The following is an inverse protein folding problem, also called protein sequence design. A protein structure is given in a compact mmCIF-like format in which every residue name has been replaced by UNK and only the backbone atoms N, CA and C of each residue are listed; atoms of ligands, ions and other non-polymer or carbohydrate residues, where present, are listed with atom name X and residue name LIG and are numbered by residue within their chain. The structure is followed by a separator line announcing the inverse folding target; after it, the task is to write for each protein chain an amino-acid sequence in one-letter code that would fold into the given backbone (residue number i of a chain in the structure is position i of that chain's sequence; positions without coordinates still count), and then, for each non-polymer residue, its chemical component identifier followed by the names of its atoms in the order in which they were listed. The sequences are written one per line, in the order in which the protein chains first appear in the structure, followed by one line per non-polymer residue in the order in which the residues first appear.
data_IF_710979306247
#
_entry.id   IF_710979306247
#
_cell.length_a   1.000
_cell.length_b   1.000
_cell.length_c   1.000
_cell.angle_alpha   90.00
_cell.angle_beta   90.00
_cell.angle_gamma   90.00
#
_symmetry.space_group_name_H-M   'P 1'
#
loop_
_entity.id
_entity.type
_entity.pdbx_description
1 polymer ?
#
# COMPACT_ATOMS: atom_id res chain seq x y z
N UNK A 1 -8.73 42.72 12.02
CA UNK A 1 -7.95 41.32 11.39
C UNK A 1 -8.94 40.32 11.18
N UNK A 2 -8.93 40.21 10.04
CA UNK A 2 -10.13 39.15 9.91
C UNK A 2 -9.26 37.55 10.03
N UNK A 3 -9.76 37.37 10.57
CA UNK A 3 -9.54 35.78 11.26
C UNK A 3 -9.53 35.07 10.13
N UNK A 4 -8.54 33.96 9.55
CA UNK A 4 -8.60 33.35 8.93
C UNK A 4 -8.61 31.89 9.13
N UNK A 5 -9.28 31.60 9.81
CA UNK A 5 -9.88 30.54 10.88
C UNK A 5 -11.07 29.58 10.67
N UNK A 6 -11.94 29.04 9.62
CA UNK A 6 -13.02 28.65 9.47
C UNK A 6 -13.01 27.26 10.20
N UNK A 7 -13.92 26.66 10.63
CA UNK A 7 -14.53 25.75 11.61
C UNK A 7 -16.32 25.44 11.01
N UNK A 8 -16.64 23.91 10.83
CA UNK A 8 -17.41 23.62 10.22
C UNK A 8 -17.61 22.33 11.22
N UNK A 9 -18.61 22.64 11.44
CA UNK A 9 -19.82 21.59 11.68
C UNK A 9 -20.75 21.09 11.70
N UNK A 10 -20.84 19.63 10.90
CA UNK A 10 -21.84 19.37 9.91
C UNK A 10 -22.37 17.79 11.23
N UNK A 11 -23.68 17.78 11.47
CA UNK A 11 -24.49 16.95 11.52
C UNK A 11 -24.25 15.78 10.82
N UNK A 12 -24.43 14.49 11.22
CA UNK A 12 -24.16 13.54 9.80
C UNK A 12 -25.43 13.07 10.00
N UNK A 13 -26.52 13.03 10.94
CA UNK A 13 -27.55 12.35 10.54
C UNK A 13 -28.85 13.17 10.30
N UNK A 14 -28.29 14.62 9.99
CA UNK A 14 -29.23 15.64 9.37
C UNK A 14 -28.54 15.86 7.81
N UNK A 15 -27.32 15.71 7.80
CA UNK A 15 -26.85 15.49 6.31
C UNK A 15 -27.31 14.36 5.67
N UNK A 16 -27.32 13.05 6.01
CA UNK A 16 -27.71 11.99 5.64
C UNK A 16 -29.47 11.91 5.30
N UNK A 17 -29.96 12.21 5.84
CA UNK A 17 -31.39 12.71 5.46
C UNK A 17 -31.51 13.57 4.11
N UNK A 18 -30.65 14.60 4.29
CA UNK A 18 -30.74 15.40 3.19
C UNK A 18 -30.57 14.96 1.69
N UNK A 19 -29.29 13.68 1.97
CA UNK A 19 -28.77 13.07 0.53
C UNK A 19 -29.55 11.91 0.26
N UNK A 20 -30.48 11.80 0.67
CA UNK A 20 -31.40 10.69 1.07
C UNK A 20 -32.04 10.11 -0.78
N UNK A 21 -30.77 10.21 -1.50
CA UNK A 21 -30.31 8.75 -2.99
C UNK A 21 -30.65 7.93 -2.04
N UNK A 22 -30.90 6.88 -2.87
CA UNK A 22 -30.75 5.71 -2.09
C UNK A 22 -29.60 5.25 -3.13
N UNK A 23 -28.79 5.63 -4.26
CA UNK A 23 -28.02 5.27 -4.91
C UNK A 23 -26.79 5.68 -4.39
N UNK A 24 -25.70 4.27 -4.71
CA UNK A 24 -24.34 4.28 -4.18
C UNK A 24 -23.22 5.74 -4.72
N UNK A 25 -23.41 6.84 -3.96
CA UNK A 25 -22.57 8.00 -4.47
C UNK A 25 -21.67 8.98 -3.84
N UNK A 26 -21.18 9.51 -4.62
CA UNK A 26 -19.98 10.55 -4.08
C UNK A 26 -19.78 11.94 -4.22
N UNK A 27 -20.00 12.54 -3.41
CA UNK A 27 -19.94 14.05 -3.31
C UNK A 27 -18.45 14.19 -2.48
N UNK A 28 -18.43 15.23 -3.81
CA UNK A 28 -16.82 16.17 -3.49
C UNK A 28 -17.33 17.63 -2.63
N UNK A 29 -16.61 17.56 -1.67
CA UNK A 29 -16.53 18.82 -0.79
C UNK A 29 -16.14 20.13 -1.33
N UNK A 30 -16.83 21.05 -0.95
CA UNK A 30 -16.69 22.52 -1.79
C UNK A 30 -16.83 23.68 -0.36
N UNK A 31 -16.11 24.68 -0.62
CA UNK A 31 -15.92 25.93 0.10
C UNK A 31 -16.63 26.98 -0.71
N UNK A 32 -17.99 27.58 -0.80
CA UNK A 32 -18.58 28.81 -1.65
C UNK A 32 -17.74 29.85 -1.17
N UNK A 33 -16.79 30.89 -1.61
CA UNK A 33 -16.21 31.98 -1.09
C UNK A 33 -17.18 32.81 -2.18
N UNK A 34 -17.40 34.22 -1.53
CA UNK A 34 -17.55 35.39 -2.20
C UNK A 34 -16.64 36.11 -2.03
N UNK A 35 -15.85 37.06 -3.22
CA UNK A 35 -14.35 38.19 -2.83
C UNK A 35 -15.20 39.12 -3.76
N UNK A 36 -15.08 40.05 -3.47
CA UNK A 36 -15.06 41.79 -4.28
C UNK A 36 -13.84 41.05 -5.08
N UNK A 37 -14.69 41.57 -6.16
CA UNK A 37 -13.82 41.75 -8.09
C UNK A 37 -12.26 42.69 -7.83
N UNK A 38 -12.56 44.31 -6.99
CA UNK A 38 -11.49 44.51 -6.57
C UNK A 38 -9.93 44.22 -6.01
N UNK A 39 -10.13 42.97 -5.40
CA UNK A 39 -9.26 42.86 -4.06
C UNK A 39 -8.59 41.22 -5.56
N UNK A 40 -9.10 40.74 -6.31
CA UNK A 40 -8.75 39.89 -7.25
C UNK A 40 -7.81 40.59 -8.69
N UNK A 41 -6.59 39.81 -8.70
CA UNK A 41 -6.13 40.31 -10.29
C UNK A 41 -6.72 39.57 -11.30
N UNK A 42 -6.53 40.31 -12.56
CA UNK A 42 -7.24 40.26 -13.88
C UNK A 42 -6.45 38.55 -14.25
N UNK A 43 -5.50 37.81 -13.97
CA UNK A 43 -4.95 36.86 -14.05
C UNK A 43 -6.11 35.55 -13.33
N UNK A 44 -6.44 36.23 -11.74
CA UNK A 44 -7.12 35.22 -11.01
C UNK A 44 -8.40 35.02 -11.54
N UNK A 45 -9.23 36.22 -12.22
CA UNK A 45 -10.20 35.96 -12.56
C UNK A 45 -10.72 35.28 -13.78
N UNK A 46 -9.55 35.31 -14.87
CA UNK A 46 -9.38 34.52 -15.81
C UNK A 46 -9.27 33.10 -15.92
N UNK A 47 -8.42 32.61 -14.30
CA UNK A 47 -8.25 31.31 -13.69
C UNK A 47 -9.26 30.70 -13.11
N UNK A 48 -10.97 31.30 -12.85
CA UNK A 48 -11.79 31.30 -12.13
C UNK A 48 -13.13 31.29 -12.76
N UNK A 49 -13.12 32.24 -13.82
CA UNK A 49 -14.36 32.56 -14.67
C UNK A 49 -15.13 31.70 -15.00
N UNK A 50 -14.47 30.05 -15.62
CA UNK A 50 -15.33 28.91 -16.22
C UNK A 50 -16.33 28.47 -14.68
N UNK A 51 -15.95 28.66 -13.52
CA UNK A 51 -16.71 27.76 -12.60
C UNK A 51 -17.19 29.11 -11.22
N UNK A 52 -17.06 30.68 -12.03
CA UNK A 52 -17.24 31.29 -11.30
C UNK A 52 -18.56 32.20 -11.52
N UNK A 53 -19.68 32.97 -10.52
CA UNK A 53 -20.77 33.80 -10.57
C UNK A 53 -20.71 35.29 -9.85
N UNK A 54 -21.03 35.86 -10.85
CA UNK A 54 -20.86 37.72 -10.77
C UNK A 54 -22.22 37.46 -9.90
N UNK A 55 -21.81 38.07 -8.66
CA UNK A 55 -23.18 38.61 -7.37
C UNK A 55 -22.91 39.88 -7.26
N UNK A 56 -23.82 40.97 -7.35
CA UNK A 56 -24.38 42.79 -7.18
C UNK A 56 -24.68 42.49 -5.44
N UNK A 57 -24.23 43.12 -4.33
CA UNK A 57 -24.73 42.97 -3.56
C UNK A 57 -24.27 44.24 -2.55
N UNK A 58 -25.38 45.18 -2.43
CA UNK A 58 -24.73 46.80 -1.58
C UNK A 58 -23.90 47.62 -2.68
N UNK A 59 -23.97 47.87 -3.80
CA UNK A 59 -23.40 48.48 -5.28
C UNK A 59 -21.71 47.60 -5.16
N UNK A 60 -21.74 46.66 -4.60
CA UNK A 60 -20.17 45.74 -4.84
C UNK A 60 -20.21 44.83 -5.41
N UNK A 61 -19.35 44.64 -6.67
CA UNK A 61 -19.38 43.23 -7.32
C UNK A 61 -18.56 42.19 -6.67
N UNK A 62 -19.00 41.60 -6.54
CA UNK A 62 -18.90 39.98 -5.82
C UNK A 62 -18.41 38.56 -6.89
N UNK A 63 -17.33 38.51 -6.83
CA UNK A 63 -17.28 37.12 -7.53
C UNK A 63 -17.57 35.85 -6.67
N UNK A 64 -18.41 35.06 -7.10
CA UNK A 64 -18.64 33.92 -5.81
C UNK A 64 -17.85 32.35 -6.90
N UNK A 65 -16.88 31.81 -6.34
CA UNK A 65 -16.54 30.12 -6.69
C UNK A 65 -16.47 29.24 -5.34
N UNK A 66 -16.26 27.95 -6.14
CA UNK A 66 -16.02 26.88 -5.23
C UNK A 66 -14.84 26.92 -5.21
N UNK A 67 -14.42 26.28 -4.55
CA UNK A 67 -12.93 25.93 -3.47
C UNK A 67 -13.36 24.10 -3.21
N UNK A 68 -12.03 23.48 -3.84
CA UNK A 68 -12.52 22.11 -4.00
C UNK A 68 -11.98 21.60 -2.33
N UNK A 69 -12.35 21.29 -1.26
CA UNK A 69 -11.60 20.88 -0.42
C UNK A 69 -10.85 19.41 0.10
N UNK A 70 -9.63 20.22 0.76
CA UNK A 70 -8.76 19.32 1.08
C UNK A 70 -6.76 19.75 0.67
N UNK A 71 -6.51 18.73 0.35
CA UNK A 71 -4.87 19.12 -0.03
C UNK A 71 -4.19 20.58 0.32
N UNK A 72 -4.94 20.42 1.82
CA UNK A 72 -3.99 21.37 2.88
C UNK A 72 -2.08 21.29 2.67
N UNK A 73 -1.37 21.93 3.12
CA UNK A 73 -0.09 21.95 3.58
C UNK A 73 -0.06 21.07 4.50
N UNK A 74 -0.64 21.32 5.57
CA UNK A 74 -1.28 20.25 6.70
C UNK A 74 -2.23 19.36 6.63
N UNK A 75 -2.55 18.19 6.69
CA UNK A 75 -3.58 17.69 6.93
C UNK A 75 -3.47 16.91 8.08
N UNK A 76 -4.58 17.41 8.97
CA UNK A 76 -4.60 16.35 10.30
C UNK A 76 -5.91 15.73 10.16
N UNK A 77 -5.60 14.40 10.50
CA UNK A 77 -6.66 13.16 10.46
C UNK A 77 -7.24 12.59 11.67
N UNK A 78 -8.90 12.85 12.34
CA UNK A 78 -8.78 11.33 13.39
C UNK A 78 -9.46 10.89 13.31
N UNK A 79 -9.70 9.45 13.20
CA UNK A 79 -10.62 9.00 13.24
C UNK A 79 -12.02 8.97 12.28
N UNK A 80 -11.41 8.75 10.74
CA UNK A 80 -12.39 8.41 9.68
C UNK A 80 -12.65 6.99 9.64
N UNK A 81 -14.30 7.25 9.99
CA UNK A 81 -14.87 5.59 9.87
C UNK A 81 -16.79 5.80 9.42
N UNK A 82 -16.81 4.87 9.71
CA UNK A 82 -18.11 4.55 8.72
C UNK A 82 -18.99 5.15 9.28
N UNK A 83 -19.74 5.71 9.16
CA UNK A 83 -21.51 6.77 10.05
C UNK A 83 -22.82 5.77 9.65
N UNK A 84 -22.92 5.00 9.97
CA UNK A 84 -24.36 4.23 9.58
C UNK A 84 -25.83 5.46 10.41
N UNK A 85 -26.20 5.17 9.70
CA UNK A 85 -28.04 6.12 9.85
C UNK A 85 -28.87 5.23 9.24
N UNK A 86 -30.03 4.41 10.09
CA UNK A 86 -31.17 3.50 9.10
C UNK A 86 -30.42 2.30 8.61
N UNK A 87 -30.55 2.47 6.99
CA UNK A 87 -29.92 1.39 6.84
C UNK A 87 -28.69 1.81 5.42
N UNK A 88 -28.28 3.05 5.89
CA UNK A 88 -27.87 3.54 4.76
C UNK A 88 -25.94 3.95 5.29
N UNK A 89 -25.32 3.94 4.62
CA UNK A 89 -24.16 4.26 5.18
C UNK A 89 -23.24 5.32 4.77
N UNK A 90 -21.96 6.28 5.30
CA UNK A 90 -21.39 6.80 4.86
C UNK A 90 -19.95 6.89 5.40
N UNK A 91 -19.08 8.13 5.16
CA UNK A 91 -17.61 7.71 4.88
C UNK A 91 -17.17 8.80 4.33
N UNK A 92 -16.93 10.07 5.16
CA UNK A 92 -15.22 11.10 4.85
C UNK A 92 -14.43 10.15 4.69
N UNK A 93 -13.56 10.69 3.10
CA UNK A 93 -12.57 9.90 2.69
C UNK A 93 -11.50 10.80 1.91
N UNK A 94 -10.33 10.52 2.48
CA UNK A 94 -9.15 11.43 1.66
C UNK A 94 -9.36 10.97 0.49
N UNK A 95 -9.50 11.41 -0.95
CA UNK A 95 -9.34 11.04 -2.02
C UNK A 95 -7.78 10.47 -2.64
N UNK A 96 -6.86 10.16 -3.41
CA UNK A 96 -6.20 9.89 -4.41
C UNK A 96 -5.24 11.28 -4.59
N UNK A 97 -5.49 12.03 -4.32
CA UNK A 97 -5.22 13.71 -5.18
C UNK A 97 -5.37 14.61 -3.30
N UNK A 98 -5.63 13.69 -2.39
CA UNK A 98 -5.16 14.59 -1.11
C UNK A 98 -6.93 15.18 -0.67
N UNK A 99 -7.88 15.78 -1.56
CA UNK A 99 -8.83 15.95 -1.71
C UNK A 99 -9.93 15.19 -0.56
N UNK A 100 -10.77 15.68 0.04
CA UNK A 100 -12.05 15.47 1.17
C UNK A 100 -13.26 14.78 -0.10
N UNK A 101 -13.69 13.65 0.46
CA UNK A 101 -15.28 13.43 -0.47
C UNK A 101 -15.97 12.75 0.41
N UNK A 102 -17.48 12.94 0.77
CA UNK A 102 -18.51 11.79 0.95
C UNK A 102 -19.13 10.87 0.49
N UNK A 103 -18.27 9.67 0.95
CA UNK A 103 -19.24 8.46 -0.09
C UNK A 103 -20.57 8.10 1.03
N UNK A 104 -21.24 8.00 0.41
CA UNK A 104 -22.90 7.49 0.58
C UNK A 104 -23.20 6.06 -0.19
N UNK A 105 -23.42 4.91 0.69
CA UNK A 105 -23.73 3.58 0.19
C UNK A 105 -22.51 3.04 -0.64
N UNK A 106 -21.67 3.50 -0.31
CA UNK A 106 -20.23 3.20 -1.32
C UNK A 106 -19.11 3.27 -1.08
N UNK A 107 -18.21 2.30 -0.77
CA UNK A 107 -16.55 1.99 -0.42
C UNK A 107 -15.50 2.47 -1.03
N UNK A 108 -14.87 3.62 -0.32
CA UNK A 108 -13.62 4.37 -1.17
C UNK A 108 -13.15 2.93 -1.77
N UNK A 109 -12.21 3.23 -2.69
CA UNK A 109 -11.75 2.40 -3.69
C UNK A 109 -10.38 2.59 -3.48
N UNK A 110 -9.94 1.18 -2.75
CA UNK A 110 -8.50 1.13 -2.39
C UNK A 110 -7.52 1.39 -3.42
N UNK A 111 -6.68 1.66 -2.77
CA UNK A 111 -4.97 1.78 -3.72
C UNK A 111 -3.79 1.55 -3.45
N UNK A 112 -3.68 -0.13 -2.57
CA UNK A 112 -1.88 0.33 -2.04
C UNK A 112 -0.98 -0.01 -3.21
N UNK A 113 0.04 0.34 -2.33
CA UNK A 113 1.35 0.11 -2.65
C UNK A 113 2.42 -0.53 -1.92
N UNK A 114 2.84 -1.69 -2.08
CA UNK A 114 4.09 -2.05 -1.74
C UNK A 114 5.58 -1.79 -2.21
N UNK A 115 6.55 -1.29 -1.35
CA UNK A 115 7.94 -1.01 -1.91
C UNK A 115 8.80 -1.79 -1.28
N UNK A 116 9.93 -2.36 -1.71
CA UNK A 116 10.49 -2.76 -0.93
C UNK A 116 12.10 -2.14 -0.55
N UNK A 117 12.34 -1.51 0.26
CA UNK A 117 13.83 -0.98 0.41
C UNK A 117 14.91 -1.77 0.65
N UNK A 118 15.19 -2.67 1.39
CA UNK A 118 15.90 -3.41 2.03
C UNK A 118 15.43 -4.91 1.97
N UNK A 119 16.53 -5.65 1.40
CA UNK A 119 16.06 -7.29 1.91
C UNK A 119 17.70 -8.06 2.66
N UNK A 120 17.38 -8.65 3.57
CA UNK A 120 18.36 -9.16 4.05
C UNK A 120 18.16 -10.58 4.81
N UNK A 121 18.79 -12.11 4.18
CA UNK A 121 18.85 -13.21 4.41
C UNK A 121 19.83 -13.34 5.07
N UNK A 122 19.57 -14.60 6.19
CA UNK A 122 20.80 -15.52 6.64
C UNK A 122 20.51 -17.13 6.50
N UNK A 123 20.72 -18.02 7.09
CA UNK A 123 20.37 -19.05 6.95
C UNK A 123 19.02 -20.17 7.48
N UNK A 124 18.64 -19.04 8.47
CA UNK A 124 17.57 -19.58 8.66
C UNK A 124 16.21 -18.50 8.31
N UNK A 125 17.12 -16.99 8.73
CA UNK A 125 15.65 -15.55 8.70
C UNK A 125 15.77 -15.07 7.24
N UNK A 126 14.62 -14.67 6.27
CA UNK A 126 14.69 -13.21 5.81
C UNK A 126 13.93 -12.07 5.80
N UNK A 127 14.71 -11.10 5.85
CA UNK A 127 14.10 -9.73 6.34
C UNK A 127 14.00 -8.47 5.37
N UNK A 128 12.49 -8.54 5.45
CA UNK A 128 12.12 -7.56 4.02
C UNK A 128 11.93 -6.25 4.89
N UNK A 129 12.26 -5.23 4.60
CA UNK A 129 12.09 -4.00 5.06
C UNK A 129 11.70 -2.55 4.14
N UNK A 130 10.69 -2.04 4.24
CA UNK A 130 10.25 -1.00 2.99
C UNK A 130 8.97 -0.40 3.18
N UNK A 131 8.70 0.32 2.84
CA UNK A 131 7.13 1.26 2.87
C UNK A 131 5.88 0.64 1.71
N UNK A 132 4.93 1.19 2.73
CA UNK A 132 3.40 0.62 2.40
C UNK A 132 2.59 1.96 2.33
N UNK A 133 2.28 2.19 0.82
CA UNK A 133 1.28 3.52 0.73
C UNK A 133 -0.29 3.07 0.46
N UNK A 134 -0.67 2.94 1.66
CA UNK A 134 -2.41 2.90 1.66
C UNK A 134 -3.34 4.10 1.76
N UNK A 135 -2.98 5.45 1.11
CA UNK A 135 -3.27 6.35 1.05
C UNK A 135 -4.58 6.63 1.86
N UNK A 136 -5.59 6.54 1.32
CA UNK A 136 -6.93 6.83 2.15
C UNK A 136 -7.01 5.79 3.46
N UNK A 137 -7.05 4.56 3.47
CA UNK A 137 -7.37 3.97 4.37
C UNK A 137 -6.03 3.82 4.92
N UNK A 138 -6.37 4.02 6.30
CA UNK A 138 -5.27 3.51 7.82
C UNK A 138 -5.22 1.86 8.20
N UNK A 139 -4.01 1.38 8.28
CA UNK A 139 -4.26 0.01 8.18
C UNK A 139 -4.09 0.22 10.43
N UNK A 140 -4.94 -0.92 10.35
CA UNK A 140 -5.32 -1.37 12.03
C UNK A 140 -4.85 -2.49 12.56
N UNK A 141 -4.46 -3.23 11.59
CA UNK A 141 -3.90 -4.95 11.88
C UNK A 141 -3.44 -5.28 10.29
N UNK A 142 -1.87 -5.73 10.63
CA UNK A 142 -1.89 -6.46 9.38
C UNK A 142 -1.13 -8.19 9.65
N UNK A 143 -1.10 -8.92 9.16
CA UNK A 143 -0.80 -10.55 9.14
C UNK A 143 1.01 -10.37 7.88
N UNK A 144 1.69 -11.07 8.28
CA UNK A 144 2.35 -11.21 7.04
C UNK A 144 2.38 -12.79 6.54
N UNK A 145 2.04 -13.31 5.94
CA UNK A 145 1.78 -14.42 5.22
C UNK A 145 2.52 -15.01 4.17
N UNK A 146 2.99 -16.45 3.71
CA UNK A 146 3.91 -16.65 2.44
C UNK A 146 3.30 -17.91 2.27
N UNK A 147 2.58 -18.43 0.93
CA UNK A 147 1.39 -19.16 0.21
C UNK A 147 2.12 -19.79 -0.72
N UNK A 148 2.06 -20.83 -0.90
CA UNK A 148 2.81 -21.62 -1.60
C UNK A 148 1.77 -21.79 -3.40
N UNK A 149 3.00 -21.55 -4.57
CA UNK A 149 1.68 -21.34 -5.93
C UNK A 149 1.17 -22.78 -5.94
N UNK A 150 1.98 -23.97 -5.90
CA UNK A 150 1.35 -25.31 -6.23
C UNK A 150 0.65 -25.93 -5.24
N UNK A 151 1.52 -26.27 -4.07
CA UNK A 151 0.78 -26.81 -2.86
C UNK A 151 -0.44 -25.90 -1.68
N UNK A 152 -0.31 -24.52 -2.40
CA UNK A 152 -1.50 -23.73 -1.35
C UNK A 152 -0.78 -23.30 0.24
N UNK A 153 0.00 -24.37 0.49
CA UNK A 153 0.51 -23.90 2.06
C UNK A 153 0.77 -22.74 2.58
N UNK A 154 0.18 -22.61 3.41
CA UNK A 154 0.54 -20.62 4.23
C UNK A 154 1.06 -20.91 5.03
N UNK A 155 2.30 -19.89 5.46
CA UNK A 155 2.69 -20.10 6.46
C UNK A 155 3.13 -18.39 7.26
N UNK A 156 3.04 -18.21 8.71
CA UNK A 156 3.03 -16.59 9.18
C UNK A 156 4.22 -16.29 8.81
N UNK A 157 4.40 -15.18 8.87
CA UNK A 157 5.27 -14.46 8.92
C UNK A 157 5.00 -13.36 9.56
N UNK A 158 6.30 -12.56 10.53
CA UNK A 158 6.11 -11.75 11.94
C UNK A 158 6.21 -10.02 10.89
N UNK A 159 5.15 -9.69 11.30
CA UNK A 159 5.02 -8.41 10.22
C UNK A 159 4.34 -7.48 11.56
N UNK A 160 5.14 -5.87 10.99
CA UNK A 160 4.94 -4.78 12.05
C UNK A 160 4.97 -3.31 11.09
N UNK A 161 4.31 -2.62 11.36
CA UNK A 161 4.26 -1.41 11.19
C UNK A 161 4.20 -0.08 11.13
N UNK A 162 5.27 1.09 11.24
CA UNK A 162 5.40 1.73 11.92
C UNK A 162 4.73 3.19 11.08
N UNK A 163 3.87 4.07 11.53
CA UNK A 163 3.13 5.02 10.88
C UNK A 163 4.13 6.12 10.90
N UNK A 164 4.19 6.94 9.28
CA UNK A 164 5.32 7.77 8.93
C UNK A 164 4.35 9.10 9.07
N UNK A 165 3.72 9.72 10.80
CA UNK A 165 2.76 10.66 10.85
C UNK A 165 3.29 11.85 9.93
N UNK A 166 4.37 12.48 10.08
CA UNK A 166 5.01 13.79 9.86
C UNK A 166 5.03 13.79 8.24
N UNK A 167 5.17 12.83 7.64
CA UNK A 167 4.85 12.59 5.94
C UNK A 167 3.18 12.43 5.43
N UNK A 168 2.40 11.86 6.38
CA UNK A 168 0.89 11.98 6.39
C UNK A 168 0.35 13.00 6.71
N UNK A 169 1.00 14.39 7.59
CA UNK A 169 0.10 15.34 7.55
C UNK A 169 0.55 16.19 6.26
N UNK A 170 2.36 16.37 5.80
CA UNK A 170 2.37 17.19 5.27
C UNK A 170 1.96 16.31 3.66
N UNK A 171 1.79 15.39 3.35
CA UNK A 171 1.10 14.95 2.23
C UNK A 171 -0.36 14.67 1.92
N UNK A 172 -1.14 15.68 2.34
CA UNK A 172 -2.76 15.38 2.48
C UNK A 172 -3.45 14.82 2.60
N UNK A 173 -2.46 14.41 4.48
CA UNK A 173 -3.28 13.19 5.44
C UNK A 173 -3.54 11.96 4.48
N UNK A 174 -2.94 11.16 3.52
CA UNK A 174 -2.30 10.08 2.25
C UNK A 174 -1.41 9.50 3.62
N UNK A 175 -1.91 8.15 4.10
CA UNK A 175 -1.44 7.03 5.11
C UNK A 175 -0.38 6.40 4.19
N UNK A 176 1.11 6.37 5.14
CA UNK A 176 2.14 5.41 5.03
C UNK A 176 2.79 5.46 5.77
N UNK A 177 3.34 3.73 5.55
CA UNK A 177 3.95 2.99 6.28
C UNK A 177 5.53 2.36 6.12
N UNK A 178 6.16 2.31 7.47
CA UNK A 178 7.33 1.71 7.36
C UNK A 178 6.77 0.27 7.63
N UNK A 179 7.17 -0.80 6.78
CA UNK A 179 6.98 -2.37 7.88
C UNK A 179 8.16 -2.78 7.45
N UNK A 180 8.10 -3.51 8.08
CA UNK A 180 9.54 -4.42 8.67
C UNK A 180 8.68 -5.93 8.89
N UNK A 181 8.88 -7.00 7.58
CA UNK A 181 8.43 -8.54 6.98
C UNK A 181 9.47 -9.55 7.70
N UNK A 182 9.48 -10.54 8.42
CA UNK A 182 10.01 -11.69 8.70
C UNK A 182 10.17 -12.82 8.97
N UNK A 183 10.34 -13.82 8.11
CA UNK A 183 10.15 -14.67 7.45
C UNK A 183 11.25 -15.88 8.61
N UNK A 184 10.20 -16.73 8.58
CA UNK A 184 11.16 -17.96 9.43
C UNK A 184 11.59 -18.76 8.09
N UNK A 185 12.47 -19.02 7.43
CA UNK A 185 12.51 -19.84 6.27
C UNK A 185 12.27 -21.56 6.37
N UNK A 186 12.84 -21.87 7.90
CA UNK A 186 13.27 -23.34 8.35
C UNK A 186 11.39 -24.13 8.15
N UNK A 187 10.71 -23.28 7.81
CA UNK A 187 9.09 -23.48 7.80
C UNK A 187 9.07 -23.57 6.26
N UNK A 188 9.52 -23.30 5.22
CA UNK A 188 9.85 -23.65 4.10
C UNK A 188 10.71 -24.79 3.36
N UNK A 189 10.96 -25.63 4.26
CA UNK A 189 11.60 -27.09 4.50
C UNK A 189 10.41 -28.10 4.42
N UNK A 190 10.29 -28.51 3.03
CA UNK A 190 9.25 -29.49 3.28
C UNK A 190 9.22 -30.68 3.99
N UNK A 191 8.71 -31.22 4.69
CA UNK A 191 8.63 -33.17 5.15
C UNK A 191 8.91 -33.70 3.97
N UNK A 192 7.85 -33.68 3.16
CA UNK A 192 7.43 -33.92 1.95
C UNK A 192 8.17 -34.02 0.82
N UNK A 193 9.75 -33.17 1.34
CA UNK A 193 10.64 -32.66 -0.02
C UNK A 193 9.97 -32.31 -1.47
N UNK A 194 8.67 -31.62 -1.31
CA UNK A 194 8.08 -30.88 -3.01
C UNK A 194 8.72 -29.54 -2.77
N UNK A 195 9.05 -29.82 -3.98
CA UNK A 195 9.52 -28.25 -4.31
C UNK A 195 8.05 -27.50 -4.80
N UNK A 196 8.47 -25.75 -4.56
CA UNK A 196 7.37 -24.86 -4.52
C UNK A 196 7.88 -23.20 -5.11
N UNK A 197 6.58 -22.39 -5.21
CA UNK A 197 7.39 -21.20 -5.29
C UNK A 197 5.97 -20.45 -4.59
N UNK A 198 7.10 -19.71 -3.42
CA UNK A 198 6.52 -19.19 -2.25
C UNK A 198 5.99 -17.90 -2.59
N UNK A 199 4.88 -17.07 -2.50
CA UNK A 199 4.17 -15.70 -2.85
C UNK A 199 4.31 -15.21 -1.25
N UNK A 200 4.59 -13.46 -1.20
CA UNK A 200 4.32 -13.14 0.17
C UNK A 200 3.63 -12.06 0.19
N UNK A 201 2.82 -12.04 0.99
CA UNK A 201 1.56 -11.21 1.21
C UNK A 201 1.61 -10.86 2.37
N UNK A 202 1.14 -9.36 2.68
CA UNK A 202 0.23 -8.86 3.60
C UNK A 202 -1.13 -8.91 3.92
N UNK A 203 -1.97 -8.77 4.75
CA UNK A 203 -3.29 -9.22 4.70
C UNK A 203 -3.21 -8.44 5.88
N UNK A 204 -4.04 -7.35 5.21
CA UNK A 204 -4.03 -5.79 5.68
C UNK A 204 -5.89 -5.82 6.50
N UNK A 205 -5.86 -5.51 7.74
CA UNK A 205 -7.32 -5.28 7.81
C UNK A 205 -7.17 -3.39 8.38
N UNK A 206 -8.05 -2.80 7.38
CA UNK A 206 -8.22 -1.47 6.93
C UNK A 206 -9.85 -0.63 7.27
N UNK A 207 -9.40 0.63 8.06
CA UNK A 207 -10.35 1.03 8.94
C UNK A 207 -11.73 1.01 8.21
N UNK A 208 -11.30 1.35 6.72
CA UNK A 208 -12.47 1.93 5.82
C UNK A 208 -13.23 0.31 5.04
N UNK A 209 -12.87 -0.37 4.94
CA UNK A 209 -12.66 -1.79 4.55
C UNK A 209 -13.51 -2.96 5.42
N UNK A 210 -14.52 -3.57 5.27
CA UNK A 210 -15.09 -4.77 5.88
C UNK A 210 -14.03 -6.26 5.55
N UNK A 211 -13.67 -6.75 4.33
CA UNK A 211 -12.41 -7.36 4.32
C UNK A 211 -11.30 -7.23 3.82
N UNK A 212 -10.34 -7.89 4.91
CA UNK A 212 -9.49 -7.75 4.79
C UNK A 212 -8.43 -7.96 3.47
N UNK A 213 -7.61 -6.83 3.08
CA UNK A 213 -7.19 -6.94 1.78
C UNK A 213 -5.55 -7.34 1.44
N UNK A 214 -5.46 -8.28 0.72
CA UNK A 214 -3.99 -9.25 0.74
C UNK A 214 -3.28 -8.28 -0.11
N UNK A 215 -2.12 -7.51 -0.15
CA UNK A 215 -1.25 -7.15 -0.77
C UNK A 215 0.22 -7.78 -0.91
N UNK A 216 0.61 -8.01 -2.19
CA UNK A 216 1.76 -8.89 -2.53
C UNK A 216 3.07 -7.63 -1.93
N UNK A 217 4.23 -8.54 -1.12
CA UNK A 217 5.29 -7.77 -1.18
C UNK A 217 6.11 -7.48 -2.03
N UNK A 218 6.42 -6.37 -2.44
CA UNK A 218 7.15 -6.44 -4.06
C UNK A 218 7.28 -4.52 -4.58
N UNK A 219 7.74 -5.02 -5.64
CA UNK A 219 8.38 -3.21 -6.28
C UNK A 219 9.70 -3.07 -5.74
N UNK A 220 10.58 -3.74 -5.87
CA UNK A 220 12.26 -3.34 -5.07
C UNK A 220 12.43 -1.78 -5.97
N UNK A 221 13.10 -1.22 -4.62
CA UNK A 221 13.68 0.05 -5.30
C UNK A 221 14.88 -0.54 -6.21
N UNK A 222 15.70 0.16 -6.85
CA UNK A 222 16.44 -0.62 -8.28
C UNK A 222 18.05 -0.90 -7.16
N UNK A 223 18.06 -0.03 -5.97
CA UNK A 223 19.42 -0.63 -5.16
C UNK A 223 19.18 -2.28 -4.58
N UNK A 224 17.76 -2.45 -4.22
CA UNK A 224 17.75 -3.55 -3.49
C UNK A 224 17.46 -4.95 -4.33
N UNK A 225 17.44 -4.96 -5.88
CA UNK A 225 17.49 -5.61 -7.12
C UNK A 225 18.88 -6.56 -7.23
N UNK A 226 20.11 -5.88 -6.79
CA UNK A 226 21.15 -6.29 -6.69
C UNK A 226 20.89 -6.91 -5.19
N UNK A 227 20.35 -6.87 -4.68
CA UNK A 227 20.70 -7.97 -2.68
C UNK A 227 20.13 -9.56 -3.28
N UNK A 228 19.35 -9.62 -3.68
CA UNK A 228 18.64 -11.07 -3.94
C UNK A 228 19.94 -12.35 -3.79
N UNK A 229 20.26 -11.98 -2.21
CA UNK A 229 20.86 -13.66 -2.65
C UNK A 229 20.39 -14.51 -2.34
N UNK A 230 20.37 -15.82 -2.83
CA UNK A 230 20.17 -17.38 -2.67
C UNK A 230 20.38 -17.53 -0.41
N UNK A 231 19.56 -18.60 -0.13
CA UNK A 231 20.20 -19.08 0.77
C UNK A 231 19.97 -20.83 0.97
N UNK A 232 20.86 -20.98 1.00
CA UNK A 232 20.79 -22.56 1.98
C UNK A 232 20.13 -22.65 3.65
N UNK A 233 19.16 -23.57 3.68
CA UNK A 233 18.45 -23.55 5.02
C UNK A 233 18.73 -25.44 5.29
N UNK A 234 18.79 -25.75 6.30
CA UNK A 234 18.77 -26.75 6.84
C UNK A 234 17.96 -26.66 8.09
N UNK A 235 16.58 -27.64 8.37
CA UNK A 235 15.88 -28.47 9.35
C UNK A 235 16.46 -29.59 9.64
N UNK A 236 15.68 -30.36 10.69
CA UNK A 236 15.47 -31.87 11.48
C UNK A 236 14.86 -32.67 9.70
N UNK A 237 13.95 -31.87 9.43
CA UNK A 237 13.34 -32.64 7.92
C UNK A 237 13.96 -32.98 6.69
N UNK A 238 15.44 -32.29 6.39
CA UNK A 238 16.15 -31.50 5.02
C UNK A 238 16.47 -30.36 4.77
N UNK A 239 16.96 -30.32 3.93
CA UNK A 239 17.83 -29.25 2.90
C UNK A 239 16.72 -28.59 1.99
N UNK A 240 16.51 -27.34 2.30
CA UNK A 240 16.12 -26.32 1.43
C UNK A 240 17.32 -25.41 0.74
N UNK A 241 16.99 -25.62 -0.55
CA UNK A 241 17.62 -24.11 -1.26
C UNK A 241 16.25 -22.81 -1.85
N UNK A 242 16.66 -22.05 -0.83
CA UNK A 242 15.73 -20.86 -1.47
C UNK A 242 16.41 -19.93 -2.49
N UNK A 243 15.91 -19.53 -3.36
CA UNK A 243 16.50 -18.33 -4.13
C UNK A 243 15.05 -17.39 -4.46
N UNK A 244 15.31 -16.25 -3.50
CA UNK A 244 14.50 -14.91 -4.14
C UNK A 244 14.49 -14.72 -5.68
N UNK A 245 13.16 -14.37 -5.85
CA UNK A 245 13.16 -13.63 -7.09
C UNK A 245 12.09 -12.31 -7.20
N UNK A 246 12.36 -11.62 -8.11
CA UNK A 246 11.43 -11.06 -8.54
C UNK A 246 10.36 -11.39 -9.59
N UNK A 247 8.92 -11.29 -9.56
CA UNK A 247 8.35 -11.62 -10.66
C UNK A 247 8.06 -10.48 -11.80
N UNK A 248 8.11 -11.14 -13.01
CA UNK A 248 8.21 -10.02 -14.47
C UNK A 248 7.40 -9.07 -14.71
N UNK A 249 6.37 -9.38 -14.52
CA UNK A 249 5.21 -8.37 -14.95
C UNK A 249 5.06 -7.40 -14.04
N UNK A 250 5.37 -7.53 -12.28
CA UNK A 250 4.79 -6.86 -11.09
C UNK A 250 5.96 -6.73 -10.31
N UNK A 251 7.08 -6.62 -10.30
CA UNK A 251 8.36 -6.86 -9.42
C UNK A 251 8.23 -7.58 -8.28
N UNK A 252 6.67 -8.07 -7.91
CA UNK A 252 6.65 -9.02 -7.05
C UNK A 252 7.56 -10.11 -6.18
N UNK A 253 7.93 -10.07 -5.07
CA UNK A 253 8.85 -11.01 -4.30
C UNK A 253 8.29 -12.35 -4.16
N UNK A 254 8.95 -13.14 -4.38
CA UNK A 254 8.86 -14.68 -4.83
C UNK A 254 10.13 -15.58 -3.94
N UNK A 255 9.69 -16.76 -3.28
CA UNK A 255 11.19 -17.55 -3.29
C UNK A 255 10.78 -18.79 -4.07
N UNK A 256 11.70 -19.04 -4.80
CA UNK A 256 11.75 -20.54 -5.56
C UNK A 256 12.29 -21.43 -4.44
N UNK A 257 11.86 -22.98 -4.01
CA UNK A 257 12.44 -23.17 -2.62
C UNK A 257 12.35 -24.73 -3.63
N UNK A 258 13.27 -25.34 -3.40
CA UNK A 258 13.88 -26.68 -4.16
C UNK A 258 14.25 -27.75 -2.98
N UNK A 259 13.55 -28.61 -2.03
CA UNK A 259 13.89 -29.03 -1.13
C UNK A 259 14.53 -30.49 -1.88
N UNK A 260 15.93 -30.84 -0.41
CA UNK A 260 16.65 -32.18 -0.69
C UNK A 260 16.45 -33.08 0.37
N UNK A 261 17.26 -34.61 0.12
CA UNK A 261 17.01 -35.71 1.44
C UNK A 261 18.44 -35.31 1.70
N UNK A 262 19.00 -35.35 2.70
CA UNK A 262 20.16 -35.64 3.52
C UNK A 262 21.01 -34.45 4.23
N UNK A 263 22.46 -34.33 4.00
CA UNK A 263 23.37 -33.44 4.18
C UNK A 263 23.45 -32.33 3.42
N UNK A 264 23.65 -30.76 3.87
CA UNK A 264 23.82 -29.64 3.12
C UNK A 264 25.70 -29.97 2.00
N UNK A 265 26.08 -30.85 3.11
CA UNK A 265 27.64 -30.57 2.69
C UNK A 265 27.69 -32.02 1.27
N UNK A 266 26.87 -32.51 1.35
CA UNK A 266 26.96 -33.96 0.09
C UNK A 266 26.25 -33.11 -1.12
N UNK A 267 25.34 -32.46 -0.88
CA UNK A 267 24.72 -31.51 -2.35
C UNK A 267 26.12 -30.52 -2.58
N UNK A 268 26.27 -30.09 -1.86
CA UNK A 268 27.58 -28.96 -2.12
C UNK A 268 28.53 -29.48 -3.09
N UNK A 269 29.30 -30.59 -2.55
CA UNK A 269 29.61 -31.72 -3.42
C UNK A 269 29.57 -32.19 -5.21
N UNK A 270 28.43 -32.70 -5.26
CA UNK A 270 27.93 -32.82 -5.86
C UNK A 270 27.56 -31.78 -7.11
N UNK A 271 27.11 -30.35 -6.65
CA UNK A 271 27.38 -29.37 -7.78
C UNK A 271 28.59 -28.69 -7.99
N UNK A 272 29.30 -28.68 -6.98
CA UNK A 272 30.76 -28.65 -7.18
C UNK A 272 31.67 -29.24 -8.16
N UNK A 273 31.28 -30.50 -8.39
CA UNK A 273 31.73 -31.63 -9.35
C UNK A 273 30.75 -31.50 -10.66
N UNK A 274 29.63 -31.04 -10.21
CA UNK A 274 28.78 -30.69 -11.87
C UNK A 274 29.50 -29.56 -12.93
N UNK A 275 30.24 -28.48 -11.77
CA UNK A 275 30.96 -27.38 -12.20
C UNK A 275 32.12 -27.80 -13.07
N UNK A 276 32.78 -28.59 -12.35
CA UNK A 276 33.82 -29.14 -12.86
C UNK A 276 33.82 -30.22 -14.11
N UNK A 277 32.82 -31.15 -14.30
CA UNK A 277 32.49 -31.54 -15.16
C UNK A 277 31.59 -31.07 -16.37
N UNK A 278 31.50 -30.05 -15.96
CA UNK A 278 31.08 -29.44 -16.93
C UNK A 278 32.43 -28.25 -18.06
N UNK A 279 33.02 -28.09 -17.17
CA UNK A 279 34.38 -27.68 -17.29
C UNK A 279 34.94 -28.92 -18.90
N UNK A 280 34.97 -30.08 -17.91
CA UNK A 280 35.53 -31.14 -19.25
C UNK A 280 34.63 -31.84 -19.74
N UNK A 281 33.21 -31.68 -20.10
CA UNK A 281 32.85 -31.63 -21.07
C UNK A 281 32.94 -29.86 -22.48
N UNK A 282 33.41 -29.06 -22.09
CA UNK A 282 33.26 -27.93 -22.76
C UNK A 282 34.84 -28.49 -23.56
N UNK A 283 35.35 -29.48 -23.33
CA UNK A 283 36.81 -29.72 -24.19
C UNK A 283 36.46 -31.12 -24.95
N UNK A 284 35.25 -31.49 -25.00
CA UNK A 284 34.69 -32.44 -26.04
C UNK A 284 34.08 -31.86 -27.07
N UNK A 285 33.76 -30.53 -27.28
CA UNK A 285 33.47 -30.00 -28.51
C UNK A 285 34.30 -29.46 -29.46
N UNK A 286 35.39 -28.92 -29.11
CA UNK A 286 37.02 -28.89 -30.00
C UNK A 286 37.81 -30.09 -30.22
N UNK A 287 37.61 -30.93 -30.56
CA UNK A 287 38.37 -32.12 -31.18
C UNK A 287 37.71 -32.48 -32.29
#
# INVERSE_FOLDING_TARGET
MSSSKFDFKVDMKDLMRKLADDEPTVYDCYIKVAVPIEKLSKKTILNIEHKAEYVEENEQVHIEFPIRLGRFQETYTNNLSIYTYEDKQSIFSITNKGNISLYINKTPKIQIKSQIEKMKNNSKTMHVNGQIFTKHSAIIKGEGLVRGRQSGKEYQANLSFIHNKEMNIKKFGLNRYIYDLKLDLEQLVSVDLEDDVYDIYMKLHLHDQEEPKMVRVGRPTTRTKLFTKRTDVSSNNGVAIINPYYTFKASNLSLEVFNFYGKLSIFKKMMGWRRFLALFKKKRMFG
#
